data_IF_735729125829
#
_entry.id   IF_735729125829
#
_cell.length_a   1.000
_cell.length_b   1.000
_cell.length_c   1.000
_cell.angle_alpha   90.00
_cell.angle_beta   90.00
_cell.angle_gamma   90.00
#
_symmetry.space_group_name_H-M   'P 1'
#
loop_
_entity.id
_entity.type
_entity.pdbx_description
1 polymer ?
#
# COMPACT_ATOMS: atom_id res chain seq x y z
N UNK A 1 -4.98 56.79 36.79
CA UNK A 1 -5.14 55.77 37.28
C UNK A 1 -6.29 54.81 36.59
N UNK A 2 -6.37 53.61 36.29
CA UNK A 2 -5.25 52.53 36.10
C UNK A 2 -5.53 51.85 34.04
N UNK A 3 -4.32 52.10 32.97
CA UNK A 3 -4.79 51.48 32.38
C UNK A 3 -4.73 50.10 32.55
N UNK A 4 -5.92 49.37 31.38
CA UNK A 4 -6.17 47.92 31.57
C UNK A 4 -5.72 47.57 30.43
N UNK A 5 -4.50 46.44 30.29
CA UNK A 5 -3.64 45.52 29.57
C UNK A 5 -4.89 44.34 29.31
N UNK A 6 -5.23 44.21 27.54
CA UNK A 6 -6.12 43.29 27.54
C UNK A 6 -4.83 42.47 27.22
N UNK A 7 -4.13 41.58 27.67
CA UNK A 7 -3.19 39.92 27.19
C UNK A 7 -4.00 39.28 26.42
N UNK A 8 -3.79 39.35 25.19
CA UNK A 8 -4.81 38.21 24.17
C UNK A 8 -3.46 37.01 24.60
N UNK A 9 -4.32 35.89 25.14
CA UNK A 9 -3.50 34.56 25.19
C UNK A 9 -3.86 33.60 23.92
N UNK A 10 -2.92 33.74 23.47
CA UNK A 10 -2.92 32.94 22.27
C UNK A 10 -2.56 31.49 23.00
N UNK A 11 -3.32 30.82 22.55
CA UNK A 11 -3.30 29.35 22.19
C UNK A 11 -2.99 28.52 21.44
N UNK A 12 -1.66 28.38 21.61
CA UNK A 12 -0.58 27.36 20.50
C UNK A 12 -1.56 26.03 20.50
N UNK A 13 -1.96 25.31 19.62
CA UNK A 13 -2.44 24.13 19.56
C UNK A 13 -1.23 23.12 18.95
N UNK A 14 -0.20 22.86 19.76
CA UNK A 14 0.54 21.95 19.43
C UNK A 14 -0.05 20.34 18.97
N UNK A 15 -0.08 20.09 17.40
CA UNK A 15 -0.61 19.21 16.54
C UNK A 15 0.68 18.10 17.38
N UNK A 16 0.46 17.29 17.71
CA UNK A 16 1.09 15.78 18.08
C UNK A 16 1.69 14.84 16.50
N UNK A 17 2.40 15.11 15.93
CA UNK A 17 3.67 13.84 15.93
C UNK A 17 3.06 13.65 13.96
N UNK A 18 3.83 14.13 13.13
CA UNK A 18 4.01 13.82 12.11
C UNK A 18 5.41 13.39 12.06
N UNK A 19 5.36 11.76 12.56
CA UNK A 19 6.48 10.82 12.89
C UNK A 19 6.77 10.78 11.48
N UNK A 20 7.70 11.88 10.97
CA UNK A 20 8.58 11.32 9.54
C UNK A 20 9.16 9.91 9.66
N UNK A 21 8.94 8.78 8.85
CA UNK A 21 9.41 7.79 8.40
C UNK A 21 10.77 8.09 8.02
N UNK A 22 11.73 8.33 8.62
CA UNK A 22 13.24 8.70 8.05
C UNK A 22 13.26 7.36 7.56
N UNK A 23 13.60 7.32 6.44
CA UNK A 23 13.57 6.86 4.98
C UNK A 23 14.86 5.61 5.65
N UNK A 24 15.06 4.29 5.93
CA UNK A 24 16.43 4.34 5.87
C UNK A 24 16.81 3.98 4.46
N UNK A 25 18.28 3.72 4.17
CA UNK A 25 18.98 4.42 2.93
C UNK A 25 19.00 2.97 2.23
N UNK A 26 18.23 2.20 2.48
CA UNK A 26 17.51 0.97 1.23
C UNK A 26 16.89 1.51 0.35
N UNK A 27 17.45 1.46 -1.30
CA UNK A 27 16.65 1.19 -2.13
C UNK A 27 15.08 0.65 -1.82
N UNK A 28 14.32 1.39 -2.32
CA UNK A 28 12.76 0.82 -1.58
C UNK A 28 12.51 -0.26 -3.44
N UNK A 29 11.61 -1.35 -2.18
CA UNK A 29 11.39 -2.25 -3.57
C UNK A 29 10.29 -1.55 -4.23
N UNK A 30 9.91 -1.15 -5.78
CA UNK A 30 8.81 -0.63 -6.30
C UNK A 30 8.59 -1.18 -7.70
N UNK A 31 7.08 -1.23 -8.16
CA UNK A 31 7.10 -1.56 -9.59
C UNK A 31 5.44 -0.81 -10.32
N UNK A 32 5.44 -1.36 -11.34
CA UNK A 32 4.25 -0.68 -11.93
C UNK A 32 3.13 -1.93 -11.59
N UNK A 33 1.55 -1.36 -11.77
CA UNK A 33 0.72 -1.79 -12.10
C UNK A 33 0.72 -2.59 -13.70
N UNK A 34 0.38 -3.83 -13.87
CA UNK A 34 0.00 -4.62 -15.20
C UNK A 34 -1.74 -5.32 -14.97
N UNK A 35 -2.12 -5.40 -15.74
CA UNK A 35 -3.62 -6.21 -15.80
C UNK A 35 -4.02 -5.78 -16.74
N UNK A 36 -4.29 -6.99 -17.77
CA UNK A 36 -5.00 -7.12 -18.88
C UNK A 36 -6.11 -6.95 -18.48
N UNK A 37 -7.54 -7.78 -17.59
CA UNK A 37 -8.83 -7.57 -17.60
C UNK A 37 -9.34 -6.04 -17.38
N UNK A 38 -9.17 -5.62 -15.92
CA UNK A 38 -9.20 -4.41 -15.31
C UNK A 38 -8.62 -3.15 -15.66
N UNK A 39 -8.68 -2.11 -16.07
CA UNK A 39 -7.97 -1.44 -16.21
C UNK A 39 -7.50 -0.93 -14.50
N UNK A 40 -6.18 -0.84 -14.67
CA UNK A 40 -5.43 -1.05 -13.32
C UNK A 40 -4.43 0.15 -13.35
N UNK A 41 -3.91 1.04 -12.58
CA UNK A 41 -2.60 1.64 -12.87
C UNK A 41 -2.15 2.06 -11.33
N UNK A 42 -1.25 2.80 -11.40
CA UNK A 42 -0.47 3.38 -10.53
C UNK A 42 0.88 3.17 -10.03
N UNK A 43 1.63 2.73 -8.63
CA UNK A 43 2.64 2.18 -8.56
C UNK A 43 2.37 2.08 -7.03
N UNK A 44 3.19 0.60 -7.16
CA UNK A 44 3.74 0.18 -5.53
C UNK A 44 4.82 0.27 -4.95
N UNK A 45 5.12 1.03 -4.12
CA UNK A 45 6.73 1.11 -3.44
C UNK A 45 6.38 0.58 -2.28
N UNK A 46 7.41 -0.55 -1.61
CA UNK A 46 7.82 -1.02 -0.19
C UNK A 46 8.84 0.02 0.42
N UNK A 47 8.15 0.40 1.45
CA UNK A 47 9.06 1.20 2.32
C UNK A 47 9.42 0.80 3.67
N UNK A 48 11.41 0.76 4.12
CA UNK A 48 11.73 0.53 5.16
C UNK A 48 12.06 1.27 6.01
N UNK A 49 11.39 1.33 7.73
CA UNK A 49 11.72 2.38 8.05
C UNK A 49 11.80 1.72 9.62
N UNK A 50 12.58 2.69 10.30
CA UNK A 50 12.85 1.94 11.60
C UNK A 50 10.89 2.15 12.56
N UNK A 51 10.42 2.32 12.27
CA UNK A 51 9.16 2.68 12.63
C UNK A 51 8.22 1.23 12.14
N UNK A 52 8.72 0.16 10.92
CA UNK A 52 8.34 -1.12 10.06
C UNK A 52 8.26 -0.63 8.95
N UNK A 53 7.67 -1.40 8.29
CA UNK A 53 7.60 -2.05 6.80
C UNK A 53 6.23 -1.33 6.43
N UNK A 54 6.32 -0.71 5.04
CA UNK A 54 4.82 -0.24 4.72
C UNK A 54 4.68 -0.56 3.12
N UNK A 55 3.90 -0.99 2.41
CA UNK A 55 3.27 -0.84 1.07
C UNK A 55 2.64 0.68 1.04
N UNK A 56 3.09 1.29 -0.21
CA UNK A 56 2.78 2.47 -0.39
C UNK A 56 2.19 2.12 -2.23
N UNK A 57 0.73 2.84 -2.40
CA UNK A 57 0.33 2.75 -3.57
C UNK A 57 0.19 4.36 -3.84
N UNK A 58 0.64 4.73 -4.84
CA UNK A 58 0.91 6.19 -5.59
C UNK A 58 -0.42 6.29 -6.95
N UNK A 59 -0.61 7.23 -7.03
CA UNK A 59 -1.19 7.26 -8.74
C UNK A 59 -2.14 5.53 -8.67
N UNK A 60 -2.68 5.61 -7.66
CA UNK A 60 -3.41 4.17 -7.76
C UNK A 60 -4.94 4.46 -8.34
N UNK A 61 -5.26 3.80 -9.34
CA UNK A 61 -6.93 3.75 -10.04
C UNK A 61 -6.88 2.76 -10.78
N UNK A 62 -8.26 1.90 -10.24
CA UNK A 62 -8.86 0.65 -10.62
C UNK A 62 -10.44 0.54 -10.85
N UNK A 63 -10.93 -0.19 -11.25
CA UNK A 63 -12.41 -0.50 -11.01
C UNK A 63 -13.10 -1.15 -9.96
N UNK A 64 -14.44 -0.31 -10.12
CA UNK A 64 -14.98 -0.84 -8.49
C UNK A 64 -15.02 -2.63 -8.58
N UNK A 65 -14.87 -3.25 -7.36
CA UNK A 65 -15.06 -4.68 -7.09
C UNK A 65 -15.64 -4.75 -5.98
N UNK A 66 -16.87 -5.57 -5.67
CA UNK A 66 -17.17 -5.62 -4.65
C UNK A 66 -16.45 -6.06 -3.06
N UNK A 67 -15.35 -6.90 -3.19
CA UNK A 67 -14.78 -7.45 -2.54
C UNK A 67 -13.36 -7.22 -2.99
N UNK A 68 -11.98 -6.36 -3.14
CA UNK A 68 -10.92 -6.25 -3.56
C UNK A 68 -10.06 -6.09 -2.29
N UNK A 69 -9.16 -6.90 -2.72
CA UNK A 69 -8.01 -7.17 -1.42
C UNK A 69 -6.84 -7.11 -1.96
N UNK A 70 -5.61 -6.40 -1.41
CA UNK A 70 -4.38 -6.66 -1.78
C UNK A 70 -3.35 -7.53 -0.84
N UNK A 71 -2.52 -8.18 -1.85
CA UNK A 71 -2.07 -9.25 -1.22
C UNK A 71 -0.60 -9.04 -1.41
N UNK A 72 -0.02 -9.81 -0.65
CA UNK A 72 1.80 -9.69 -0.85
C UNK A 72 1.87 -11.01 -1.23
N UNK A 73 2.64 -11.68 -2.40
CA UNK A 73 2.55 -12.92 -2.81
C UNK A 73 4.08 -13.17 -3.55
N UNK A 74 4.26 -14.70 -2.92
CA UNK A 74 5.47 -15.38 -2.97
C UNK A 74 5.50 -15.70 -4.64
N UNK A 75 5.75 -15.05 -5.20
CA UNK A 75 6.07 -15.32 -6.90
C UNK A 75 6.42 -13.86 -7.30
N UNK A 76 7.05 -14.09 -8.79
CA UNK A 76 7.48 -13.10 -9.70
C UNK A 76 6.55 -12.43 -9.82
N UNK A 77 4.96 -12.78 -10.55
CA UNK A 77 4.52 -12.51 -10.88
C UNK A 77 2.88 -13.28 -11.07
N UNK A 78 1.89 -12.72 -10.98
CA UNK A 78 0.54 -13.64 -10.98
C UNK A 78 0.12 -12.98 -12.70
N UNK A 79 -0.65 -14.35 -12.87
CA UNK A 79 -0.89 -14.43 -13.79
C UNK A 79 -2.60 -13.31 -14.57
N UNK A 80 -2.67 -12.51 -15.27
CA UNK A 80 -4.28 -12.10 -15.75
C UNK A 80 -4.96 -12.59 -15.65
N UNK A 81 -5.43 -14.19 -15.35
CA UNK A 81 -6.70 -14.86 -15.68
C UNK A 81 -7.89 -15.09 -14.39
N UNK A 82 -8.46 -15.94 -14.39
CA UNK A 82 -9.79 -16.12 -13.85
C UNK A 82 -9.63 -16.80 -12.90
N UNK A 83 -8.50 -16.99 -12.83
CA UNK A 83 -7.48 -18.48 -11.90
C UNK A 83 -6.65 -18.09 -11.28
N UNK A 84 -5.98 -16.93 -11.35
CA UNK A 84 -5.52 -16.24 -10.40
C UNK A 84 -4.54 -16.94 -9.45
N UNK A 85 -5.48 -18.17 -8.29
CA UNK A 85 -4.86 -18.91 -7.76
C UNK A 85 -4.43 -19.93 -7.68
N UNK A 86 -4.95 -20.64 -8.93
CA UNK A 86 -4.90 -21.92 -9.16
C UNK A 86 -3.55 -22.49 -8.75
N UNK A 87 -2.01 -21.98 -8.01
CA UNK A 87 -0.98 -22.26 -7.81
C UNK A 87 -1.05 -22.58 -6.48
N UNK A 88 -0.78 -23.13 -5.71
CA UNK A 88 -0.28 -22.80 -3.71
C UNK A 88 0.88 -21.72 -4.24
N UNK A 89 0.36 -20.66 -4.20
CA UNK A 89 1.36 -19.46 -4.31
C UNK A 89 0.80 -18.71 -2.99
N UNK A 90 2.31 -19.02 -1.82
CA UNK A 90 1.96 -18.60 -0.65
C UNK A 90 1.36 -16.44 -0.77
N UNK A 91 0.69 -16.10 0.37
CA UNK A 91 0.52 -14.98 0.21
C UNK A 91 -0.31 -14.67 1.66
N UNK A 92 0.14 -13.37 1.45
CA UNK A 92 -0.02 -12.39 2.83
C UNK A 92 -1.24 -11.42 2.35
N UNK A 93 -2.42 -11.77 2.89
CA UNK A 93 -3.55 -10.60 3.07
C UNK A 93 -3.20 -9.34 3.85
N UNK A 94 -3.24 -8.14 3.38
CA UNK A 94 -2.85 -6.58 3.52
C UNK A 94 -3.76 -6.38 3.92
N UNK A 95 -5.21 -6.60 4.02
CA UNK A 95 -6.97 -6.38 3.89
C UNK A 95 -7.26 -5.66 2.57
N UNK A 96 -8.86 -5.28 2.86
CA UNK A 96 -9.05 -4.79 1.68
C UNK A 96 -8.51 -3.48 1.13
N UNK A 97 -9.51 -2.98 0.17
CA UNK A 97 -8.42 -2.26 -0.96
C UNK A 97 -9.56 -0.92 -0.19
N UNK A 98 -8.73 0.11 0.16
CA UNK A 98 -9.71 1.39 1.50
C UNK A 98 -10.18 2.03 0.04
N UNK A 99 -10.02 2.29 -1.20
CA UNK A 99 -10.48 3.06 -2.40
C UNK A 99 -9.76 2.61 -3.54
N UNK A 100 -11.00 2.95 -4.53
CA UNK A 100 -10.37 2.43 -5.97
C UNK A 100 -9.73 3.26 -6.68
N UNK A 101 -9.55 4.59 -6.58
CA UNK A 101 -8.75 5.69 -6.71
C UNK A 101 -7.97 6.96 -5.51
N UNK A 102 -6.74 6.68 -5.45
CA UNK A 102 -6.14 7.53 -5.00
C UNK A 102 -4.94 6.94 -4.15
N UNK A 103 -3.86 7.59 -3.18
CA UNK A 103 -2.78 7.08 -2.38
C UNK A 103 -3.38 6.35 -1.70
N UNK A 104 -2.85 4.89 -1.39
CA UNK A 104 -3.42 4.19 -0.18
C UNK A 104 -1.50 3.60 0.64
N UNK A 105 -1.77 3.65 1.66
CA UNK A 105 -0.78 3.02 2.32
C UNK A 105 -1.18 1.60 3.65
N UNK A 106 -0.20 0.32 3.47
CA UNK A 106 -0.43 -0.91 4.28
C UNK A 106 0.42 -1.20 5.06
N UNK A 107 0.24 -1.41 6.23
CA UNK A 107 1.30 -1.77 7.08
C UNK A 107 1.61 -3.60 6.84
N UNK A 108 2.75 -3.64 6.32
CA UNK A 108 3.31 -5.02 6.54
C UNK A 108 3.97 -5.79 7.70
N UNK A 109 3.71 -7.17 7.92
CA UNK A 109 3.98 -8.03 8.96
C UNK A 109 5.48 -7.98 9.56
N UNK A 110 6.25 -8.13 10.57
CA UNK A 110 7.27 -7.41 10.78
C UNK A 110 7.96 -8.57 10.35
N UNK A 111 9.12 -8.49 10.29
CA UNK A 111 10.12 -9.86 9.72
C UNK A 111 9.58 -10.16 8.63
N UNK A 112 8.94 -10.04 7.19
CA UNK A 112 8.51 -10.44 6.33
C UNK A 112 9.52 -10.19 5.59
N UNK A 113 9.94 -11.15 4.98
CA UNK A 113 11.08 -11.73 4.11
C UNK A 113 10.84 -11.49 2.03
N UNK A 114 10.99 -10.05 2.09
CA UNK A 114 11.06 -9.29 0.42
C UNK A 114 11.69 -9.86 -0.70
N UNK A 115 12.79 -10.93 -0.28
CA UNK A 115 13.39 -11.72 -1.21
C UNK A 115 12.25 -12.79 -2.06
N UNK A 116 11.71 -13.51 -0.80
CA UNK A 116 10.60 -14.52 -1.15
C UNK A 116 9.20 -13.70 -1.52
N UNK A 117 9.00 -12.86 -0.85
CA UNK A 117 7.40 -12.44 -1.30
C UNK A 117 7.47 -10.86 -2.46
N UNK A 118 8.04 -11.32 -4.24
CA UNK A 118 8.42 -10.34 -4.81
C UNK A 118 7.30 -9.48 -6.11
N UNK A 119 5.80 -9.43 -5.51
CA UNK A 119 4.61 -9.12 -6.08
C UNK A 119 3.61 -8.78 -5.59
N UNK A 120 2.69 -7.77 -5.62
CA UNK A 120 1.61 -7.38 -4.67
C UNK A 120 0.38 -7.43 -6.03
N UNK A 121 -0.77 -8.38 -5.53
CA UNK A 121 -1.57 -8.35 -6.12
C UNK A 121 -3.06 -7.92 -5.79
N UNK A 122 -4.20 -7.85 -6.21
CA UNK A 122 -5.40 -6.87 -6.23
C UNK A 122 -6.34 -8.25 -6.42
N UNK A 123 -6.96 -8.97 -5.63
CA UNK A 123 -7.55 -10.23 -5.58
C UNK A 123 -9.30 -9.82 -5.41
N UNK A 124 -10.01 -9.76 -6.04
CA UNK A 124 -11.68 -9.97 -5.67
C UNK A 124 -12.14 -11.24 -5.10
N UNK A 125 -12.13 -11.11 -3.88
CA UNK A 125 -12.59 -12.46 -3.32
C UNK A 125 -13.53 -13.03 -3.69
N UNK A 126 -14.63 -12.53 -4.03
CA UNK A 126 -15.90 -12.91 -4.33
C UNK A 126 -15.95 -13.71 -6.01
N UNK A 127 -15.27 -12.70 -6.42
CA UNK A 127 -15.65 -13.40 -7.54
C UNK A 127 -13.80 -14.07 -8.24
N UNK A 128 -13.17 -14.51 -7.42
CA UNK A 128 -11.75 -15.07 -7.73
C UNK A 128 -10.86 -14.22 -8.76
N UNK A 129 -10.89 -13.03 -8.79
CA UNK A 129 -10.71 -12.19 -9.93
C UNK A 129 -9.86 -11.28 -9.77
N UNK A 130 -8.37 -11.37 -10.28
CA UNK A 130 -7.06 -10.50 -10.39
C UNK A 130 -7.84 -9.15 -11.33
N UNK A 131 -7.57 -7.92 -10.26
CA UNK A 131 -7.22 -6.24 -10.33
C UNK A 131 -6.02 -5.88 -11.29
N UNK A 132 -5.15 -6.82 -10.83
CA UNK A 132 -3.78 -5.81 -11.39
C UNK A 132 -2.73 -7.31 -10.10
N UNK A 133 -1.56 -7.09 -10.91
CA UNK A 133 -0.29 -7.59 -10.24
C UNK A 133 0.73 -6.32 -10.51
N UNK A 134 1.47 -6.31 -9.16
CA UNK A 134 2.68 -5.07 -9.18
C UNK A 134 3.58 -5.92 -9.09
N UNK A 135 4.42 -6.71 -9.67
CA UNK A 135 6.11 -7.19 -9.61
C UNK A 135 6.92 -6.24 -9.05
N UNK A 136 7.68 -6.67 -7.50
CA UNK A 136 8.50 -5.73 -6.83
C UNK A 136 9.57 -5.90 -7.48
N UNK A 137 10.69 -4.91 -7.95
CA UNK A 137 12.24 -4.64 -8.55
C UNK A 137 12.39 -3.88 -7.00
N UNK A 138 13.88 -4.51 -7.08
CA UNK A 138 14.53 -3.56 -5.71
C UNK A 138 15.79 -2.23 -6.92
#
# INVERSE_FOLDING_TARGET
>A
MKIHRIIALSAVLTLPGMTSLAQSGAIPATGTFHGAVHKTSGRATVYQATGGTMLRLTHFSTSNGPNVHVLLIAAEDAKDDENFLTEKVDRIDLGPLKGNDGDQNYVLPAGIDLAAYKAVAFLCERFNANFGTVPLEK
#
